data_IF_922103236988
#
_entry.id   IF_922103236988
#
_cell.length_a   1.000
_cell.length_b   1.000
_cell.length_c   1.000
_cell.angle_alpha   90.00
_cell.angle_beta   90.00
_cell.angle_gamma   90.00
#
_symmetry.space_group_name_H-M   'P 1'
#
loop_
_entity.id
_entity.type
_entity.pdbx_description
1 polymer ?
#
# COMPACT_ATOMS: atom_id res chain seq x y z
N UNK A 1 6.56 -13.03 16.04
CA UNK A 1 6.85 -11.88 15.06
C UNK A 1 7.78 -10.94 15.86
N UNK A 2 9.28 -11.17 15.08
CA UNK A 2 10.36 -10.36 15.64
C UNK A 2 10.60 -9.10 14.99
N UNK A 3 10.19 -8.85 13.88
CA UNK A 3 10.29 -7.41 13.19
C UNK A 3 8.71 -7.06 12.16
N UNK A 4 8.78 -6.35 12.58
CA UNK A 4 7.50 -5.29 11.53
C UNK A 4 7.52 -3.77 11.40
N UNK A 5 7.52 -3.64 10.06
CA UNK A 5 8.11 -2.14 9.80
C UNK A 5 7.00 -1.88 8.43
N UNK A 6 6.38 -1.06 8.51
CA UNK A 6 5.71 -0.83 6.83
C UNK A 6 6.50 -0.57 5.58
N UNK A 7 8.03 -0.12 6.30
CA UNK A 7 8.95 0.73 5.04
C UNK A 7 9.76 -1.14 4.82
N UNK A 8 10.85 -1.04 5.89
CA UNK A 8 11.42 -2.30 5.86
C UNK A 8 11.03 -3.44 5.70
N UNK A 9 10.13 -4.06 6.12
CA UNK A 9 9.83 -5.28 5.90
C UNK A 9 8.72 -6.37 7.45
N UNK A 10 8.61 -7.72 7.47
CA UNK A 10 8.34 -8.69 8.29
C UNK A 10 9.20 -9.43 8.91
N UNK A 11 9.56 -10.15 9.64
CA UNK A 11 10.20 -11.09 10.00
C UNK A 11 9.09 -12.02 11.05
N UNK A 12 9.25 -12.97 10.65
CA UNK A 12 8.04 -14.00 11.70
C UNK A 12 9.46 -15.39 11.91
N UNK A 13 9.23 -15.62 12.90
CA UNK A 13 9.76 -16.92 13.12
C UNK A 13 8.76 -18.00 14.01
N UNK A 14 8.23 -18.84 13.35
CA UNK A 14 7.46 -19.92 13.48
C UNK A 14 7.95 -21.32 14.91
N UNK A 15 8.95 -20.85 15.23
CA UNK A 15 9.01 -21.80 16.54
C UNK A 15 9.08 -20.72 17.82
N UNK A 16 8.90 -18.98 17.90
CA UNK A 16 8.63 -18.73 19.04
C UNK A 16 7.31 -18.96 19.51
N UNK A 17 7.33 -19.31 20.74
CA UNK A 17 6.20 -19.60 21.75
C UNK A 17 6.09 -18.06 22.56
N UNK A 18 4.31 -17.42 22.38
CA UNK A 18 4.90 -16.33 23.15
C UNK A 18 4.68 -16.67 24.76
N UNK A 19 5.35 -16.12 25.59
CA UNK A 19 5.13 -15.92 27.21
C UNK A 19 4.12 -15.01 27.18
N UNK A 20 3.19 -15.19 27.97
CA UNK A 20 2.34 -13.92 27.98
C UNK A 20 2.48 -13.31 29.06
N UNK A 21 2.34 -12.26 28.94
CA UNK A 21 2.74 -10.98 30.44
C UNK A 21 1.04 -10.17 30.48
N UNK A 22 0.70 -10.06 31.66
CA UNK A 22 -0.37 -9.21 32.13
C UNK A 22 -0.47 -7.49 31.12
N UNK A 23 -1.16 -7.34 30.83
CA UNK A 23 -1.80 -6.00 29.64
C UNK A 23 -1.03 -4.69 30.57
N UNK A 24 -0.28 -4.03 30.74
CA UNK A 24 -0.72 -2.17 30.89
C UNK A 24 -1.41 -1.30 30.26
N UNK A 25 -1.90 -0.55 31.01
CA UNK A 25 -2.44 0.37 30.92
C UNK A 25 -1.43 1.70 30.25
N UNK A 26 -2.19 2.15 29.39
CA UNK A 26 -0.34 3.31 28.94
C UNK A 26 -1.16 4.56 28.10
N UNK A 27 -1.13 5.66 28.35
CA UNK A 27 -1.75 6.69 27.76
C UNK A 27 -1.92 6.70 26.19
N UNK A 28 -3.34 7.31 26.25
CA UNK A 28 -3.63 6.80 24.55
C UNK A 28 -2.91 8.10 23.69
N UNK A 29 -2.83 7.64 22.30
CA UNK A 29 -2.10 8.27 21.54
C UNK A 29 -2.28 9.72 21.21
N UNK A 30 -3.41 10.71 22.14
CA UNK A 30 -3.77 11.82 22.12
C UNK A 30 -5.60 11.41 20.89
N UNK A 31 -5.86 13.28 20.55
CA UNK A 31 -6.66 13.23 19.69
C UNK A 31 -8.04 12.74 20.06
N UNK A 32 -8.84 12.38 19.13
CA UNK A 32 -10.72 12.52 19.56
C UNK A 32 -10.92 10.91 19.03
N UNK A 33 -11.46 10.00 19.61
CA UNK A 33 -12.00 8.79 18.76
C UNK A 33 -13.14 9.24 17.47
N UNK A 34 -12.88 8.89 16.47
CA UNK A 34 -13.85 9.39 15.71
C UNK A 34 -15.02 8.15 14.90
N UNK A 35 -15.94 7.64 14.50
CA UNK A 35 -16.72 6.57 13.79
C UNK A 35 -15.78 6.35 12.66
N UNK A 36 -16.39 5.34 12.08
CA UNK A 36 -16.26 5.25 10.58
C UNK A 36 -16.67 6.26 9.50
N UNK A 37 -17.40 7.03 9.69
CA UNK A 37 -17.83 8.12 9.06
C UNK A 37 -16.58 8.82 8.60
N UNK A 38 -15.42 8.78 9.28
CA UNK A 38 -14.29 9.90 8.91
C UNK A 38 -12.94 8.46 8.98
N UNK A 39 -13.58 7.22 8.96
CA UNK A 39 -12.55 5.97 8.26
C UNK A 39 -12.43 5.91 7.04
N UNK A 40 -11.32 5.64 6.39
CA UNK A 40 -11.08 4.98 4.96
C UNK A 40 -11.56 3.96 4.98
N UNK A 41 -12.20 3.28 3.80
CA UNK A 41 -12.90 1.80 3.63
C UNK A 41 -11.32 0.78 4.08
N UNK A 42 -11.37 -0.46 4.89
CA UNK A 42 -10.70 -1.18 5.43
C UNK A 42 -9.74 -1.95 3.85
N UNK A 43 -8.49 -2.08 3.79
CA UNK A 43 -7.72 -2.59 3.30
C UNK A 43 -7.75 -4.44 3.01
N UNK A 44 -8.15 -4.86 2.34
CA UNK A 44 -8.38 -6.38 2.15
C UNK A 44 -7.87 -6.99 0.72
N UNK A 45 -7.50 -8.53 0.90
CA UNK A 45 -7.04 -9.17 -0.20
C UNK A 45 -8.02 -9.30 -1.16
N UNK A 46 -7.50 -9.47 -2.44
CA UNK A 46 -8.30 -9.24 -3.77
C UNK A 46 -8.12 -10.53 -4.41
N UNK A 47 -6.58 -10.09 -5.54
CA UNK A 47 -6.60 -10.76 -6.09
C UNK A 47 -5.45 -11.82 -5.94
N UNK A 48 -5.05 -12.78 -6.76
CA UNK A 48 -3.83 -13.81 -6.30
C UNK A 48 -3.28 -14.10 -7.81
N UNK A 49 -2.12 -13.51 -7.49
CA UNK A 49 -1.08 -13.55 -8.55
C UNK A 49 0.05 -14.75 -8.64
N UNK A 50 -0.28 -15.74 -9.63
CA UNK A 50 0.89 -16.90 -9.37
C UNK A 50 1.87 -16.37 -10.47
N UNK A 51 3.29 -16.88 -10.23
CA UNK A 51 4.45 -16.08 -10.98
C UNK A 51 4.13 -16.61 -11.80
N UNK A 52 4.31 -15.92 -13.24
CA UNK A 52 4.31 -16.47 -14.89
C UNK A 52 5.65 -16.83 -15.43
N UNK A 53 6.66 -17.14 -14.64
CA UNK A 53 8.01 -17.20 -14.66
C UNK A 53 8.86 -17.31 -13.70
N UNK A 54 9.35 -17.47 -13.43
CA UNK A 54 10.81 -18.03 -12.41
C UNK A 54 11.97 -18.00 -13.26
N UNK A 55 13.22 -17.67 -12.77
CA UNK A 55 14.28 -17.33 -13.48
C UNK A 55 15.46 -17.29 -11.91
N UNK A 56 16.55 -17.62 -11.72
CA UNK A 56 17.50 -17.39 -11.04
C UNK A 56 16.58 -17.11 -9.44
N UNK A 57 16.16 -17.54 -9.02
CA UNK A 57 15.13 -17.41 -7.77
C UNK A 57 14.31 -16.26 -7.90
N UNK A 58 14.06 -15.50 -8.89
CA UNK A 58 13.09 -14.27 -9.46
C UNK A 58 11.96 -14.98 -9.69
N UNK A 59 10.90 -14.53 -8.69
CA UNK A 59 9.54 -14.99 -9.46
C UNK A 59 9.36 -13.80 -10.04
N UNK A 60 8.68 -13.49 -11.50
CA UNK A 60 8.28 -12.47 -12.27
C UNK A 60 6.42 -12.83 -11.67
N UNK A 61 5.81 -12.27 -11.26
CA UNK A 61 4.26 -11.90 -11.06
C UNK A 61 3.06 -11.79 -12.05
N UNK A 62 3.78 -11.08 -13.51
CA UNK A 62 3.45 -10.96 -14.56
C UNK A 62 2.43 -9.29 -14.40
N UNK A 63 2.60 -8.88 -13.27
CA UNK A 63 1.71 -7.63 -12.74
C UNK A 63 2.39 -6.88 -12.00
N UNK A 64 2.72 -5.59 -11.83
CA UNK A 64 3.44 -5.07 -10.85
C UNK A 64 1.89 -4.42 -9.99
N UNK A 65 1.91 -4.38 -8.40
CA UNK A 65 1.04 -4.18 -7.78
C UNK A 65 1.34 -4.21 -6.09
N UNK A 66 0.68 -3.42 -5.39
CA UNK A 66 0.77 -3.51 -4.17
C UNK A 66 0.10 -4.78 -3.52
N UNK A 67 0.97 -5.50 -3.13
CA UNK A 67 0.79 -7.14 -2.43
C UNK A 67 1.81 -7.67 -1.55
N UNK A 68 1.39 -8.81 -1.01
CA UNK A 68 2.11 -9.42 -0.07
C UNK A 68 2.41 -10.92 -0.32
N UNK A 69 3.32 -11.26 -0.27
CA UNK A 69 3.57 -12.80 -0.53
C UNK A 69 3.11 -13.50 0.22
N UNK A 70 2.17 -14.44 -0.30
CA UNK A 70 1.60 -16.12 0.27
C UNK A 70 2.57 -17.05 0.06
N UNK A 71 3.56 -17.61 1.24
CA UNK A 71 4.34 -18.72 0.96
C UNK A 71 3.80 -19.94 1.58
N UNK A 72 4.47 -21.26 1.15
CA UNK A 72 4.24 -22.31 1.25
C UNK A 72 5.66 -22.85 1.29
N UNK A 73 6.43 -23.50 2.57
CA UNK A 73 8.19 -24.08 2.49
C UNK A 73 8.02 -25.20 3.28
N UNK A 74 9.07 -25.79 2.84
CA UNK A 74 9.21 -26.86 4.03
C UNK A 74 11.06 -26.84 4.14
N UNK A 75 11.25 -27.28 5.33
CA UNK A 75 12.43 -27.65 5.74
C UNK A 75 12.73 -27.50 7.35
N UNK A 76 14.27 -27.92 8.05
CA UNK A 76 14.23 -28.07 9.16
C UNK A 76 13.73 -27.16 9.97
N UNK A 77 13.79 -26.60 11.67
CA UNK A 77 13.27 -25.91 12.06
C UNK A 77 15.01 -25.45 12.00
N UNK A 78 14.10 -24.06 12.05
CA UNK A 78 15.51 -22.95 11.89
C UNK A 78 15.60 -22.61 10.43
N UNK A 79 15.53 -23.34 9.43
CA UNK A 79 15.61 -23.02 8.04
C UNK A 79 14.52 -21.30 7.84
N UNK A 80 15.44 -20.82 6.70
CA UNK A 80 15.02 -19.43 6.64
C UNK A 80 14.44 -19.03 5.13
N UNK A 81 13.20 -18.96 4.93
CA UNK A 81 13.07 -18.53 3.54
C UNK A 81 13.07 -16.41 3.61
N UNK A 82 13.47 -15.85 2.73
CA UNK A 82 13.25 -14.25 2.28
C UNK A 82 13.14 -13.90 0.84
N UNK A 83 12.34 -13.30 1.49
CA UNK A 83 11.55 -12.30 0.02
C UNK A 83 11.73 -11.46 -0.16
N UNK A 84 12.41 -10.88 -1.24
CA UNK A 84 13.03 -9.23 -1.64
C UNK A 84 12.02 -8.89 -2.78
N UNK A 85 11.17 -7.90 -2.74
CA UNK A 85 10.56 -7.27 -3.40
C UNK A 85 11.31 -6.25 -4.51
N UNK A 86 10.50 -6.39 -5.66
CA UNK A 86 11.41 -4.96 -6.49
C UNK A 86 10.07 -4.53 -7.66
N UNK A 87 10.00 -3.56 -8.51
CA UNK A 87 9.04 -3.10 -9.82
C UNK A 87 10.11 -3.70 -10.31
N UNK A 88 10.81 -3.60 -10.90
CA UNK A 88 11.87 -3.58 -12.02
C UNK A 88 12.80 -4.46 -11.73
N UNK A 89 13.51 -5.01 -12.75
CA UNK A 89 15.04 -5.23 -12.86
C UNK A 89 15.98 -4.93 -13.60
N UNK A 90 17.46 -5.10 -13.05
CA UNK A 90 18.23 -4.80 -14.18
C UNK A 90 18.48 -5.40 -15.60
N UNK A 91 19.23 -4.80 -16.88
CA UNK A 91 19.41 -5.36 -17.42
C UNK A 91 19.92 -7.38 -17.57
N UNK A 92 20.72 -7.56 -16.63
CA UNK A 92 21.62 -8.45 -15.73
C UNK A 92 20.29 -9.38 -15.59
N UNK A 93 19.02 -8.99 -14.64
CA UNK A 93 17.94 -10.21 -14.50
C UNK A 93 18.18 -9.86 -12.98
N UNK A 94 19.10 -8.99 -12.25
CA UNK A 94 19.17 -9.15 -10.71
C UNK A 94 17.67 -7.84 -10.77
N UNK A 95 17.28 -7.84 -9.65
CA UNK A 95 16.88 -6.62 -8.58
C UNK A 95 17.33 -5.57 -8.96
N UNK A 96 15.99 -4.39 -9.24
CA UNK A 96 16.58 -3.17 -9.22
C UNK A 96 16.12 -2.54 -8.05
N UNK A 97 17.05 -2.08 -7.17
CA UNK A 97 17.34 -1.52 -5.88
C UNK A 97 17.00 0.13 -6.02
N UNK A 98 16.81 0.78 -7.31
CA UNK A 98 17.67 2.09 -7.54
C UNK A 98 16.07 2.61 -7.32
N UNK A 99 15.16 2.05 -7.65
CA UNK A 99 13.73 2.69 -7.63
C UNK A 99 12.98 1.99 -5.99
N UNK A 100 13.78 1.56 -5.11
CA UNK A 100 13.15 1.07 -3.98
C UNK A 100 13.72 1.70 -3.09
N UNK A 101 14.08 2.85 -2.85
CA UNK A 101 13.99 3.59 -1.71
C UNK A 101 14.42 3.27 -0.14
N UNK A 102 15.16 2.33 -0.42
CA UNK A 102 15.50 1.67 0.97
C UNK A 102 15.45 -0.05 0.49
N UNK A 103 16.00 -0.96 1.95
CA UNK A 103 15.89 -2.49 2.22
C UNK A 103 14.61 -2.67 2.61
N UNK A 104 13.93 -3.60 1.64
CA UNK A 104 12.95 -4.16 2.26
C UNK A 104 12.51 -5.82 2.08
N UNK A 105 12.02 -6.64 3.27
CA UNK A 105 12.36 -7.60 2.67
C UNK A 105 10.68 -8.57 4.02
N UNK A 106 10.44 -9.57 3.10
CA UNK A 106 9.80 -10.74 4.41
C UNK A 106 10.67 -11.89 4.79
N UNK A 107 10.44 -12.18 5.98
CA UNK A 107 11.49 -13.21 6.41
C UNK A 107 10.48 -14.10 6.91
N UNK A 108 10.55 -15.64 6.72
CA UNK A 108 10.12 -16.80 7.39
C UNK A 108 10.98 -17.44 8.30
N UNK A 109 11.53 -18.04 9.57
CA UNK A 109 11.64 -19.17 10.10
C UNK A 109 10.66 -20.37 10.46
N UNK A 110 11.18 -21.32 9.17
CA UNK A 110 10.56 -22.33 9.82
C UNK A 110 10.68 -23.07 10.92
N UNK A 111 9.12 -23.44 11.24
CA UNK A 111 9.12 -24.64 12.66
C UNK A 111 9.63 -25.69 12.29
N UNK A 112 9.99 -26.43 11.18
CA UNK A 112 10.24 -27.98 11.18
C UNK A 112 9.08 -28.63 10.74
N UNK A 113 7.71 -28.34 10.95
CA UNK A 113 6.59 -28.85 10.54
C UNK A 113 6.14 -29.87 9.55
N UNK A 114 7.38 -30.03 8.38
CA UNK A 114 6.66 -30.42 7.23
C UNK A 114 6.04 -28.96 6.35
N UNK A 115 5.09 -29.12 6.02
CA UNK A 115 4.70 -27.97 4.65
C UNK A 115 3.74 -26.89 5.75
N UNK A 116 4.72 -25.99 5.81
CA UNK A 116 4.30 -24.28 6.61
C UNK A 116 3.88 -23.82 5.60
N UNK A 117 2.66 -22.71 5.87
CA UNK A 117 2.23 -22.03 5.04
C UNK A 117 2.02 -20.20 5.65
N UNK A 118 2.23 -19.26 5.33
CA UNK A 118 2.38 -18.10 6.10
C UNK A 118 1.96 -17.22 4.81
N UNK A 119 1.43 -16.02 5.74
CA UNK A 119 1.17 -14.98 4.94
C UNK A 119 1.29 -13.57 5.77
N UNK A 120 1.58 -12.75 5.62
CA UNK A 120 2.34 -11.39 6.25
C UNK A 120 0.88 -10.72 6.87
N UNK A 121 1.30 -10.33 7.74
CA UNK A 121 0.08 -8.97 8.75
C UNK A 121 0.14 -7.75 8.08
N UNK A 122 1.52 -7.10 8.18
CA UNK A 122 1.48 -5.49 8.07
C UNK A 122 2.57 -4.98 7.59
N UNK A 123 3.24 -5.63 6.56
CA UNK A 123 4.07 -5.27 5.47
C UNK A 123 3.27 -5.47 4.34
N UNK A 124 2.77 -4.54 3.16
CA UNK A 124 2.88 -4.78 1.55
C UNK A 124 3.65 -4.02 1.19
N UNK A 125 3.98 -4.09 -0.22
CA UNK A 125 4.68 -3.36 -1.03
C UNK A 125 4.76 -3.39 -2.40
N UNK A 126 4.86 -2.22 -3.11
CA UNK A 126 4.97 -2.36 -4.88
C UNK A 126 5.56 -3.27 -5.08
N UNK A 127 5.25 -4.21 -6.04
CA UNK A 127 6.43 -4.94 -6.15
C UNK A 127 5.49 -5.94 -7.62
N UNK A 128 6.84 -6.30 -8.77
CA UNK A 128 6.11 -7.59 -9.68
C UNK A 128 7.06 -9.00 -9.39
N UNK A 129 8.58 -8.63 -9.34
CA UNK A 129 9.47 -9.61 -8.75
C UNK A 129 9.68 -9.97 -7.69
N UNK A 130 9.66 -11.01 -6.90
CA UNK A 130 10.29 -11.32 -5.87
C UNK A 130 11.08 -12.46 -6.14
N UNK A 131 12.47 -11.98 -5.73
CA UNK A 131 13.42 -12.62 -5.22
C UNK A 131 13.64 -13.62 -3.84
N UNK A 132 13.69 -14.69 -4.12
CA UNK A 132 13.49 -15.92 -2.57
C UNK A 132 15.18 -16.29 -2.59
N UNK A 133 15.71 -16.11 -0.93
CA UNK A 133 16.93 -16.46 -1.07
C UNK A 133 16.42 -17.62 0.42
N UNK A 134 17.33 -18.76 0.40
CA UNK A 134 16.82 -19.80 1.48
C UNK A 134 17.65 -20.26 1.69
N UNK A 135 18.06 -20.29 3.31
CA UNK A 135 19.05 -20.61 4.26
C UNK A 135 18.57 -22.02 4.70
N UNK A 136 19.61 -23.29 5.48
CA UNK A 136 18.92 -23.89 6.74
C UNK A 136 18.66 -24.78 5.68
N UNK A 137 18.39 -25.12 4.45
CA UNK A 137 17.77 -26.36 3.91
C UNK A 137 16.13 -26.10 3.63
N UNK A 138 16.08 -24.89 3.57
CA UNK A 138 14.14 -24.54 3.39
C UNK A 138 14.15 -24.27 1.75
N UNK A 139 13.13 -25.07 1.24
CA UNK A 139 12.26 -25.21 0.10
C UNK A 139 11.37 -24.59 -0.17
N UNK A 140 11.23 -23.57 -1.08
CA UNK A 140 9.70 -23.39 -1.60
C UNK A 140 9.24 -24.07 -2.43
N UNK A 141 7.64 -24.15 -1.68
CA UNK A 141 6.35 -25.42 -2.35
C UNK A 141 5.96 -24.58 -3.04
N UNK A 142 5.53 -22.90 -2.99
CA UNK A 142 4.49 -22.30 -3.55
C UNK A 142 5.14 -20.75 -3.03
N UNK A 143 4.89 -19.61 -4.09
CA UNK A 143 4.77 -18.53 -3.34
C UNK A 143 4.27 -17.61 -4.66
N UNK A 144 2.80 -16.87 -4.24
CA UNK A 144 2.13 -16.11 -5.00
C UNK A 144 1.84 -14.64 -4.43
N UNK A 145 1.64 -14.05 -5.63
CA UNK A 145 1.30 -12.54 -4.93
C UNK A 145 0.36 -12.19 -4.86
N UNK A 146 -0.39 -11.52 -3.38
CA UNK A 146 -1.77 -11.46 -3.05
C UNK A 146 -1.52 -10.05 -3.02
N UNK A 147 -2.53 -9.35 -3.99
CA UNK A 147 -3.30 -8.32 -4.21
C UNK A 147 -3.58 -7.56 -3.21
N UNK A 148 -3.42 -6.27 -2.17
CA UNK A 148 -3.95 -5.68 -1.55
C UNK A 148 -4.27 -4.39 -1.60
N UNK A 149 -5.45 -3.63 -1.12
CA UNK A 149 -5.95 -2.54 -1.35
C UNK A 149 -7.08 -2.32 -0.26
N UNK A 150 -7.79 -0.76 -0.85
CA UNK A 150 -8.88 -0.03 -0.37
C UNK A 150 -10.29 -1.12 -0.88
N UNK A 151 -10.91 -1.49 0.05
CA UNK A 151 -12.10 -2.39 0.16
C UNK A 151 -13.47 -1.17 -1.43
N UNK A 152 -12.57 -0.16 -1.67
CA UNK A 152 -13.44 1.05 -2.41
C UNK A 152 -14.07 0.10 -3.84
N UNK A 153 -15.46 0.07 -3.60
CA UNK A 153 -16.46 -0.77 -4.98
C UNK A 153 -15.82 -0.10 -6.14
N UNK A 154 -15.62 -1.21 -7.04
CA UNK A 154 -15.04 -0.55 -8.39
C UNK A 154 -16.65 -0.54 -9.05
N UNK A 155 -16.78 1.03 -9.45
CA UNK A 155 -18.04 1.32 -10.09
C UNK A 155 -18.10 1.81 -11.86
N UNK A 156 -16.56 1.63 -11.99
CA UNK A 156 -16.17 2.57 -13.45
C UNK A 156 -16.46 1.39 -14.45
N UNK A 157 -16.57 1.35 -15.73
CA UNK A 157 -16.45 0.84 -17.31
C UNK A 157 -16.27 1.17 -18.16
N UNK A 158 -15.30 0.76 -18.88
CA UNK A 158 -14.91 1.47 -19.88
C UNK A 158 -14.04 -0.04 -20.89
N UNK A 159 -14.55 0.95 -22.44
CA UNK A 159 -14.03 -0.01 -22.97
C UNK A 159 -14.20 0.70 -24.35
N UNK A 160 -13.12 0.11 -25.44
CA UNK A 160 -13.22 1.02 -27.08
C UNK A 160 -12.61 0.41 -27.84
N UNK A 161 -12.81 0.69 -29.63
CA UNK A 161 -12.19 -0.10 -30.36
C UNK A 161 -10.65 -0.07 -30.45
N UNK A 162 -9.92 1.18 -29.67
CA UNK A 162 -8.78 1.07 -29.95
C UNK A 162 -7.70 0.07 -28.64
N UNK A 163 -7.15 -1.00 -29.03
CA UNK A 163 -6.74 -1.88 -27.96
C UNK A 163 -5.72 -0.61 -26.94
N UNK A 164 -5.37 0.18 -27.84
CA UNK A 164 -3.97 1.05 -27.21
C UNK A 164 -4.81 1.65 -25.33
N UNK A 165 -5.82 2.39 -25.79
CA UNK A 165 -6.83 3.06 -24.96
C UNK A 165 -7.42 1.79 -23.82
N UNK A 166 -7.93 0.89 -24.34
CA UNK A 166 -7.97 -0.22 -23.25
C UNK A 166 -7.35 -0.48 -22.27
N UNK A 167 -5.63 -1.05 -22.96
CA UNK A 167 -4.63 -1.38 -22.10
C UNK A 167 -3.90 -0.10 -21.59
N UNK A 168 -3.85 1.13 -20.93
CA UNK A 168 -3.65 2.43 -20.60
C UNK A 168 -4.36 2.24 -19.86
N UNK A 169 -5.68 2.51 -19.89
CA UNK A 169 -6.77 2.15 -18.67
C UNK A 169 -6.17 1.17 -18.14
N UNK A 170 -6.29 -0.03 -18.00
CA UNK A 170 -5.79 -1.23 -17.45
C UNK A 170 -4.83 -1.00 -16.56
N UNK A 171 -3.69 -0.24 -17.12
CA UNK A 171 -2.44 0.26 -16.53
C UNK A 171 -3.06 1.22 -14.93
N UNK A 172 -3.59 2.40 -15.43
CA UNK A 172 -4.37 3.29 -14.79
C UNK A 172 -5.06 2.60 -13.89
N UNK A 173 -5.68 1.93 -13.92
CA UNK A 173 -6.65 0.77 -12.82
C UNK A 173 -5.49 0.22 -11.72
N UNK A 174 -4.47 -0.61 -12.55
CA UNK A 174 -3.55 -1.13 -11.35
C UNK A 174 -2.89 0.16 -10.48
N UNK A 175 -2.47 0.81 -11.43
CA UNK A 175 -1.53 2.06 -10.19
C UNK A 175 -2.40 2.67 -9.07
N UNK A 176 -4.10 2.96 -9.51
CA UNK A 176 -4.66 3.74 -8.76
C UNK A 176 -5.63 2.72 -7.64
N UNK A 177 -5.51 1.43 -7.68
CA UNK A 177 -5.45 0.31 -6.85
C UNK A 177 -4.53 0.15 -5.92
N UNK A 178 -3.34 0.04 -6.66
CA UNK A 178 -1.60 -0.03 -5.62
C UNK A 178 -1.75 1.36 -4.52
N UNK A 179 -2.48 2.19 -5.00
CA UNK A 179 -1.80 3.26 -4.04
C UNK A 179 -3.39 3.98 -2.87
N UNK A 180 -4.59 2.79 -3.22
CA UNK A 180 -5.49 3.15 -2.17
C UNK A 180 -5.15 2.40 -1.02
N UNK A 181 -4.78 2.95 0.28
CA UNK A 181 -4.07 2.26 1.08
C UNK A 181 -4.06 3.17 2.23
N UNK A 182 -5.56 3.42 2.94
CA UNK A 182 -6.18 4.04 4.22
C UNK A 182 -6.07 5.78 3.64
N UNK A 183 -4.95 6.07 2.36
CA UNK A 183 -5.07 7.30 2.02
C UNK A 183 -4.89 7.25 0.37
N UNK A 184 -5.10 7.77 -0.28
CA UNK A 184 -4.43 7.92 -1.89
C UNK A 184 -2.84 8.28 -1.72
N UNK A 185 -1.60 6.98 -1.52
CA UNK A 185 -0.39 7.24 -1.59
C UNK A 185 -0.18 7.62 -3.11
N UNK A 186 1.08 8.39 -3.01
CA UNK A 186 1.74 8.82 -4.42
C UNK A 186 2.68 7.22 -5.12
N UNK A 187 2.80 6.68 -4.05
CA UNK A 187 3.71 5.37 -4.49
C UNK A 187 3.41 3.98 -3.37
N UNK A 188 3.49 2.63 -3.90
CA UNK A 188 2.81 1.82 -3.01
C UNK A 188 4.55 1.10 -2.67
N UNK A 189 5.54 1.53 -2.92
CA UNK A 189 6.91 1.06 -2.96
C UNK A 189 8.19 1.63 -1.99
N UNK A 190 7.64 3.11 -1.88
CA UNK A 190 9.03 3.67 -1.23
C UNK A 190 8.55 5.04 -0.42
N UNK A 191 7.54 5.70 -0.63
CA UNK A 191 7.48 6.68 0.17
C UNK A 191 6.08 6.54 1.27
N UNK A 192 5.00 5.78 0.53
CA UNK A 192 3.70 5.45 0.80
C UNK A 192 3.05 6.98 1.33
N UNK A 193 3.34 7.54 0.95
CA UNK A 193 2.41 8.87 1.43
C UNK A 193 1.61 9.95 1.25
N UNK A 194 0.36 10.46 1.96
CA UNK A 194 -0.75 10.75 1.48
C UNK A 194 -0.66 12.59 0.67
N UNK A 195 0.41 12.43 -0.32
CA UNK A 195 0.30 13.57 -0.86
C UNK A 195 -0.63 14.21 -1.73
N UNK A 196 -1.08 15.27 -0.94
CA UNK A 196 -2.63 16.24 -1.33
C UNK A 196 -2.82 16.42 -2.90
N UNK A 197 -2.08 17.12 -3.91
CA UNK A 197 -1.91 16.74 -5.21
C UNK A 197 -2.90 14.90 -5.79
N UNK A 198 -2.65 14.06 -5.31
CA UNK A 198 -3.18 13.04 -5.90
C UNK A 198 -4.59 12.95 -5.82
N UNK A 199 -5.48 13.61 -4.87
CA UNK A 199 -6.82 14.02 -4.60
C UNK A 199 -7.68 14.62 -5.50
N UNK A 200 -6.66 16.00 -6.11
CA UNK A 200 -7.20 16.86 -7.02
C UNK A 200 -6.85 16.56 -8.39
N UNK A 201 -5.54 16.25 -8.76
CA UNK A 201 -4.91 15.59 -9.92
C UNK A 201 -5.51 13.83 -10.58
N UNK A 202 -5.54 13.24 -9.37
CA UNK A 202 -5.93 12.14 -10.06
C UNK A 202 -7.09 11.60 -9.69
N UNK A 203 -7.99 12.48 -9.23
CA UNK A 203 -8.70 12.38 -8.64
C UNK A 203 -10.46 12.28 -9.33
N UNK A 204 -10.59 13.29 -10.57
CA UNK A 204 -11.07 13.38 -11.42
C UNK A 204 -11.36 11.64 -12.04
N UNK A 205 -9.94 10.77 -12.63
CA UNK A 205 -10.19 9.83 -13.04
C UNK A 205 -10.47 8.49 -11.61
N UNK A 206 -9.90 9.12 -10.50
CA UNK A 206 -10.31 7.97 -9.82
C UNK A 206 -11.88 7.47 -9.02
N UNK A 207 -12.56 8.62 -9.54
CA UNK A 207 -13.93 8.98 -9.04
C UNK A 207 -14.79 7.94 -10.35
N UNK A 208 -14.36 8.03 -11.20
CA UNK A 208 -15.18 7.43 -12.47
C UNK A 208 -14.77 5.99 -11.89
N UNK A 209 -13.47 5.19 -11.58
CA UNK A 209 -13.11 3.47 -11.68
C UNK A 209 -13.73 3.05 -10.40
N UNK A 210 -13.85 3.91 -8.98
CA UNK A 210 -14.35 3.55 -8.39
C UNK A 210 -14.96 3.93 -6.94
N UNK A 211 -16.15 3.91 -6.41
CA UNK A 211 -17.04 4.92 -5.20
C UNK A 211 -16.01 4.71 -3.97
N UNK A 212 -15.41 6.09 -3.74
CA UNK A 212 -14.07 6.81 -3.15
C UNK A 212 -15.34 7.73 -2.35
N UNK A 213 -15.82 7.81 -2.24
CA UNK A 213 -16.80 9.08 -1.16
C UNK A 213 -16.53 9.12 0.33
N UNK A 214 -16.26 7.75 1.19
CA UNK A 214 -15.71 7.79 2.07
C UNK A 214 -14.04 8.11 2.13
N UNK A 215 -13.54 7.50 1.48
CA UNK A 215 -12.27 7.85 1.12
C UNK A 215 -11.78 8.92 0.95
N UNK A 216 -12.39 9.85 0.07
CA UNK A 216 -12.46 11.55 -0.28
C UNK A 216 -12.97 12.28 1.04
N UNK A 217 -13.98 11.45 1.64
CA UNK A 217 -14.48 12.57 2.59
C UNK A 217 -13.38 11.98 4.28
N UNK A 218 -12.82 11.29 4.24
CA UNK A 218 -11.43 11.28 5.14
C UNK A 218 -10.29 11.89 4.41
N UNK A 219 -10.34 12.03 3.41
CA UNK A 219 -8.88 13.25 2.78
C UNK A 219 -9.27 14.33 3.39
N UNK A 220 -10.37 14.79 3.15
CA UNK A 220 -10.67 16.37 3.47
C UNK A 220 -10.32 16.38 4.89
N UNK A 221 -11.13 15.31 5.67
CA UNK A 221 -10.76 15.45 7.39
C UNK A 221 -9.39 15.67 7.56
N UNK A 222 -8.68 14.42 7.24
CA UNK A 222 -7.00 14.57 7.39
C UNK A 222 -6.65 16.14 6.88
N UNK A 223 -6.70 16.53 5.49
CA UNK A 223 -6.48 18.12 5.46
C UNK A 223 -6.69 19.19 6.50
N UNK A 224 -8.14 18.82 6.96
CA UNK A 224 -8.79 19.60 8.00
C UNK A 224 -7.85 19.59 9.21
N UNK A 225 -7.65 18.80 9.52
CA UNK A 225 -6.94 17.95 10.85
C UNK A 225 -5.44 18.54 10.52
N UNK A 226 -5.24 18.62 9.33
CA UNK A 226 -3.43 18.80 9.52
C UNK A 226 -3.21 20.55 9.15
N UNK A 227 -4.12 21.82 8.87
CA UNK A 227 -4.40 22.72 8.84
C UNK A 227 -3.44 23.28 9.80
N UNK A 228 -2.67 24.18 9.81
CA UNK A 228 -1.98 25.14 10.92
C UNK A 228 -3.01 25.94 11.30
N UNK A 229 -2.45 26.93 12.16
CA UNK A 229 -2.88 27.93 12.61
C UNK A 229 -3.31 29.14 11.70
N UNK A 230 -2.17 29.00 10.96
CA UNK A 230 -1.86 30.34 10.06
C UNK A 230 -2.73 30.09 8.68
N UNK A 231 -3.09 28.74 8.92
CA UNK A 231 -4.20 28.40 7.58
C UNK A 231 -2.91 27.61 6.67
N UNK A 232 -2.33 27.77 6.91
CA UNK A 232 -1.41 26.41 5.85
C UNK A 232 -2.21 24.96 5.89
N UNK A 233 -2.26 23.94 4.97
CA UNK A 233 -2.57 22.94 4.74
C UNK A 233 -1.31 22.41 4.09
N UNK A 234 -0.17 21.51 4.76
CA UNK A 234 0.73 20.96 4.58
C UNK A 234 0.64 20.14 3.40
N UNK A 235 1.78 19.52 2.84
CA UNK A 235 1.55 19.19 1.17
C UNK A 235 1.41 17.55 0.84
N UNK A 236 1.10 16.98 2.68
CA UNK A 236 1.03 15.48 2.69
C UNK A 236 -0.31 16.03 4.36
N UNK A 237 -0.96 14.84 3.91
CA UNK A 237 -1.67 14.19 5.27
C UNK A 237 -2.17 13.39 5.40
N UNK A 238 -2.24 12.53 6.59
CA UNK A 238 -1.64 12.83 7.97
C UNK A 238 -0.33 13.68 7.52
N UNK A 239 0.35 14.82 8.31
CA UNK A 239 1.88 15.17 8.00
C UNK A 239 2.15 14.28 8.88
N UNK A 240 2.60 12.98 8.88
CA UNK A 240 3.72 11.99 9.43
C UNK A 240 5.25 12.68 9.57
N UNK A 241 5.49 13.26 8.20
CA UNK A 241 6.85 13.95 8.12
C UNK A 241 6.29 15.30 8.23
N UNK A 242 7.51 16.27 8.90
CA UNK A 242 7.54 17.35 8.64
C UNK A 242 8.40 17.72 7.85
N UNK A 243 8.41 18.16 6.27
CA UNK A 243 8.93 18.55 5.24
C UNK A 243 9.53 19.98 5.84
N UNK A 244 10.43 20.77 4.51
CA UNK A 244 10.99 22.15 5.03
C UNK A 244 10.34 22.95 3.46
N UNK A 245 10.58 23.95 3.29
CA UNK A 245 10.33 24.74 1.86
C UNK A 245 9.06 24.16 0.94
N UNK A 246 9.52 23.92 -0.58
CA UNK A 246 8.19 24.00 -1.49
C UNK A 246 7.71 22.22 -0.96
N UNK A 247 8.29 21.39 -0.01
CA UNK A 247 8.02 20.08 -0.12
C UNK A 247 7.04 20.27 0.69
N UNK A 248 6.53 21.07 1.78
CA UNK A 248 5.83 21.48 2.84
C UNK A 248 4.74 22.35 2.37
N UNK A 249 4.92 23.27 1.93
CA UNK A 249 4.53 24.65 1.34
C UNK A 249 4.70 24.74 0.13
N UNK A 250 3.49 23.87 -1.08
CA UNK A 250 3.49 24.16 -2.29
C UNK A 250 1.97 24.72 -2.44
N UNK A 251 1.64 25.51 -3.47
CA UNK A 251 0.19 25.73 -4.10
C UNK A 251 -0.54 24.46 -4.74
N UNK A 252 0.39 23.96 -5.48
CA UNK A 252 -0.41 22.97 -6.40
C UNK A 252 -0.73 21.15 -5.59
N UNK A 253 0.03 21.40 -3.94
CA UNK A 253 -0.49 20.28 -2.68
C UNK A 253 -1.28 20.95 -2.00
N UNK A 254 -1.20 22.11 -1.05
CA UNK A 254 -1.67 22.71 -0.49
C UNK A 254 -3.27 23.23 -0.66
N UNK A 255 -3.27 23.54 -2.47
CA UNK A 255 -4.57 23.81 -2.59
C UNK A 255 -6.04 22.44 -2.71
N UNK A 256 -5.66 21.42 -2.64
CA UNK A 256 -6.30 20.56 -2.36
C UNK A 256 -7.45 20.40 -1.60
N UNK A 257 -7.13 21.46 0.00
CA UNK A 257 -7.95 21.81 0.51
C UNK A 257 -9.47 22.34 -0.02
N UNK A 258 -9.19 23.18 -1.00
CA UNK A 258 -10.74 23.66 -1.79
C UNK A 258 -11.07 23.16 -2.91
N UNK A 259 -9.77 22.66 -3.65
CA UNK A 259 -10.32 21.80 -4.91
C UNK A 259 -11.16 20.57 -4.83
N UNK A 260 -10.87 19.92 -3.84
CA UNK A 260 -11.13 18.57 -3.83
C UNK A 260 -12.83 18.83 -2.76
N UNK A 261 -13.12 18.98 -2.18
CA UNK A 261 -14.48 19.35 -1.75
C UNK A 261 -15.13 20.20 -3.38
N UNK A 262 -14.86 21.09 -3.89
CA UNK A 262 -15.30 21.37 -4.94
C UNK A 262 -15.48 20.32 -6.20
N UNK A 263 -14.46 19.95 -6.44
CA UNK A 263 -14.85 18.70 -7.36
C UNK A 263 -15.67 17.77 -6.86
N UNK A 264 -15.84 16.98 -5.53
CA UNK A 264 -16.59 16.28 -4.78
C UNK A 264 -18.33 16.40 -5.58
N UNK A 265 -18.35 18.12 -4.80
CA UNK A 265 -19.61 18.93 -5.59
C UNK A 265 -19.95 18.43 -6.77
N UNK A 266 -18.79 19.05 -7.84
CA UNK A 266 -19.52 19.37 -9.05
C UNK A 266 -19.21 17.37 -9.56
N UNK A 267 -18.69 16.53 -9.05
CA UNK A 267 -19.12 15.26 -9.44
C UNK A 267 -20.05 14.43 -8.48
N UNK A 268 -20.40 14.90 -7.39
CA UNK A 268 -21.66 13.83 -6.53
C UNK A 268 -23.09 14.76 -6.14
N UNK A 269 -22.72 16.05 -6.33
CA UNK A 269 -24.06 16.81 -5.87
C UNK A 269 -24.22 16.86 -4.40
N UNK A 270 -23.04 16.65 -3.68
CA UNK A 270 -23.32 16.69 -2.34
C UNK A 270 -22.66 17.94 -2.11
N UNK A 271 -23.56 18.65 -1.23
CA UNK A 271 -22.94 20.36 -0.83
C UNK A 271 -22.62 20.18 0.93
N UNK A 272 -22.47 18.93 1.40
CA UNK A 272 -22.37 18.42 2.89
C UNK A 272 -20.99 18.83 2.81
N UNK A 273 -20.01 18.31 2.04
CA UNK A 273 -18.75 17.91 2.09
C UNK A 273 -18.43 19.19 2.12
N UNK A 274 -18.49 20.38 0.65
CA UNK A 274 -18.40 21.22 0.31
C UNK A 274 -18.33 22.35 1.83
N UNK A 275 -19.48 22.34 2.37
CA UNK A 275 -19.79 23.56 3.66
C UNK A 275 -19.55 23.00 4.50
N UNK A 276 -18.72 21.45 4.84
CA UNK A 276 -17.96 21.44 5.99
C UNK A 276 -16.44 21.98 5.85
N UNK A 277 -15.41 21.59 4.85
CA UNK A 277 -14.38 21.76 4.60
C UNK A 277 -14.13 23.17 3.68
#
# INVERSE_FOLDING_TARGET
MSFSCVHGGEDFDARCQPEWEPAKVVAGPGGTLKGLSCAAPPICAFDVLQPVRLDNNVYDLGQNAAMMPRLRATGPAGSVVKIIPSELLKPSGELDDTVCGGKSYWSYTLAGTGNEAWFPKFFYRGARYLKVECTGGAEVTSLEGVVVHSSAAPVGQFSCSNDLFNRIRTLVRWAQRSNMMSVLTDCPHREKLGWLEQYHLNGPSLRYEFDLTTLFAKGMNDMADSQLEDGLVPDIAPEYVKFSGGFRDSPEWGSAVVLVPWQQYQFSGDLQLLRRY
#
